data_IF_519112015014
#
_entry.id   IF_519112015014
#
_cell.length_a   1.000
_cell.length_b   1.000
_cell.length_c   1.000
_cell.angle_alpha   90.00
_cell.angle_beta   90.00
_cell.angle_gamma   90.00
#
_symmetry.space_group_name_H-M   'P 1'
#
loop_
_entity.id
_entity.type
_entity.pdbx_description
1 polymer ?
#
# COMPACT_ATOMS: atom_id res chain seq x y z
N UNK A 1 -5.87 -3.87 -20.37
CA UNK A 1 -4.26 -2.99 -19.33
C UNK A 1 -3.22 -3.62 -19.39
N UNK A 2 -3.43 -4.57 -18.92
CA UNK A 2 -2.48 -5.89 -18.01
C UNK A 2 -1.33 -6.11 -19.93
N UNK A 3 -1.99 -6.67 -21.12
CA UNK A 3 -0.92 -7.09 -22.05
C UNK A 3 -0.43 -5.97 -22.53
N UNK A 4 -0.52 -4.81 -22.80
CA UNK A 4 0.01 -3.57 -23.29
C UNK A 4 1.13 -3.35 -22.06
N UNK A 5 0.98 -3.14 -20.88
CA UNK A 5 1.73 -3.38 -19.64
C UNK A 5 3.20 -4.08 -19.72
N UNK A 6 2.53 -5.18 -19.89
CA UNK A 6 3.25 -6.84 -20.40
C UNK A 6 4.36 -6.51 -21.48
N UNK A 7 4.05 -5.91 -22.79
CA UNK A 7 4.68 -5.48 -23.61
C UNK A 7 5.38 -4.59 -22.94
N UNK A 8 4.86 -3.45 -22.87
CA UNK A 8 6.22 -2.04 -22.69
C UNK A 8 7.23 -2.61 -21.96
N UNK A 9 7.02 -3.57 -20.17
CA UNK A 9 7.66 -3.96 -19.73
C UNK A 9 8.81 -5.12 -20.02
N UNK A 10 8.27 -5.49 -21.30
CA UNK A 10 9.29 -6.39 -21.77
C UNK A 10 9.94 -5.72 -22.57
N UNK A 11 9.89 -4.80 -23.33
CA UNK A 11 10.38 -4.10 -24.31
C UNK A 11 11.52 -3.21 -22.95
N UNK A 12 11.16 -2.88 -22.62
CA UNK A 12 12.14 -1.70 -21.47
C UNK A 12 13.08 -3.01 -20.31
N UNK A 13 13.04 -4.10 -20.70
CA UNK A 13 13.73 -4.70 -19.93
C UNK A 13 13.43 -4.70 -18.41
N UNK A 14 12.15 -4.85 -18.00
CA UNK A 14 11.73 -4.25 -16.93
C UNK A 14 11.41 -5.49 -15.85
N UNK A 15 10.89 -6.73 -16.98
CA UNK A 15 10.32 -8.18 -16.54
C UNK A 15 11.74 -8.75 -15.57
N UNK A 16 10.90 -9.29 -14.46
CA UNK A 16 12.06 -10.33 -13.83
C UNK A 16 13.13 -9.31 -13.21
N UNK A 17 12.61 -7.97 -13.09
CA UNK A 17 13.72 -7.17 -12.09
C UNK A 17 13.73 -6.55 -11.32
N UNK A 18 14.35 -5.98 -10.22
CA UNK A 18 13.34 -5.30 -9.15
C UNK A 18 13.41 -3.69 -9.51
N UNK A 19 14.11 -3.21 -10.59
CA UNK A 19 13.33 -2.11 -11.21
C UNK A 19 11.45 -2.31 -11.50
N UNK A 20 11.18 -3.06 -11.86
CA UNK A 20 9.57 -2.96 -11.88
C UNK A 20 8.74 -3.18 -10.33
N UNK A 21 9.40 -3.63 -9.24
CA UNK A 21 9.08 -3.12 -7.93
C UNK A 21 8.66 -1.13 -7.66
N UNK A 22 9.54 -0.66 -8.43
CA UNK A 22 9.43 0.91 -8.57
C UNK A 22 8.10 1.47 -9.16
N UNK A 23 7.93 0.99 -10.44
CA UNK A 23 6.96 0.97 -11.34
C UNK A 23 5.77 0.72 -10.91
N UNK A 24 5.43 -0.63 -9.99
CA UNK A 24 4.78 -1.12 -9.35
C UNK A 24 4.08 -0.17 -8.22
N UNK A 25 4.94 0.37 -7.30
CA UNK A 25 4.38 0.66 -5.98
C UNK A 25 3.92 2.33 -6.37
N UNK A 26 4.85 2.72 -7.58
CA UNK A 26 4.72 3.92 -8.03
C UNK A 26 3.26 4.48 -8.57
N UNK A 27 2.63 3.81 -9.01
CA UNK A 27 1.12 3.62 -10.00
C UNK A 27 0.07 3.77 -8.96
N UNK A 28 0.34 5.08 -7.71
CA UNK A 28 -0.40 5.15 -6.71
C UNK A 28 -1.72 5.81 -7.14
N UNK A 29 -2.33 6.06 -8.16
CA UNK A 29 -3.35 7.34 -9.09
C UNK A 29 -3.87 7.47 -7.86
N UNK A 30 -4.90 6.43 -7.13
CA UNK A 30 -5.80 6.90 -6.32
C UNK A 30 -5.32 7.63 -4.78
N UNK A 31 -4.28 6.88 -4.32
CA UNK A 31 -3.92 7.72 -3.55
C UNK A 31 -3.53 9.30 -3.21
N UNK A 32 -2.94 9.45 -4.19
CA UNK A 32 -2.51 10.30 -5.15
C UNK A 32 -3.89 11.46 -4.73
N UNK A 33 -5.16 11.12 -4.99
CA UNK A 33 -6.50 12.06 -5.27
C UNK A 33 -6.67 12.20 -4.13
N UNK A 34 -6.87 11.21 -2.86
CA UNK A 34 -7.09 11.01 -1.42
C UNK A 34 -6.02 12.24 -0.81
N UNK A 35 -4.78 12.22 -1.18
CA UNK A 35 -4.03 13.19 -0.35
C UNK A 35 -4.65 14.51 -0.70
N UNK A 36 -4.47 14.99 -2.05
CA UNK A 36 -4.98 15.78 -2.32
C UNK A 36 -6.31 16.83 -1.98
N UNK A 37 -7.09 15.53 -2.15
CA UNK A 37 -8.38 16.19 -1.35
C UNK A 37 -8.33 16.53 0.39
N UNK A 38 -7.46 15.92 0.57
CA UNK A 38 -6.99 15.32 2.27
C UNK A 38 -6.42 17.02 2.66
N UNK A 39 -5.58 17.52 1.64
CA UNK A 39 -4.86 18.54 1.95
C UNK A 39 -5.20 20.03 1.45
N UNK A 40 -6.56 20.08 0.75
CA UNK A 40 -7.28 21.18 0.05
C UNK A 40 -8.18 21.13 1.56
N UNK A 41 -8.66 20.26 2.28
CA UNK A 41 -9.12 20.36 3.53
C UNK A 41 -8.64 20.83 4.37
N UNK A 42 -7.59 21.13 4.56
CA UNK A 42 -6.65 21.53 5.79
C UNK A 42 -6.92 23.12 5.44
N UNK A 43 -7.54 23.52 6.79
CA UNK A 43 -7.73 25.09 6.70
C UNK A 43 -6.39 25.59 6.47
N UNK A 44 -6.21 26.77 5.78
CA UNK A 44 -5.30 27.33 5.35
C UNK A 44 -4.95 28.56 6.14
N UNK A 45 -5.78 28.63 7.70
CA UNK A 45 -5.43 29.71 8.61
C UNK A 45 -4.13 28.73 9.43
N UNK A 46 -3.87 27.81 9.35
CA UNK A 46 -2.62 26.43 9.95
C UNK A 46 -1.22 27.35 9.02
N UNK A 47 -1.48 27.58 7.62
CA UNK A 47 -0.36 27.48 7.10
C UNK A 47 0.01 29.60 6.83
N UNK A 48 -1.14 29.93 7.16
CA UNK A 48 -1.59 31.61 7.22
C UNK A 48 -0.45 32.38 8.48
N UNK A 49 -0.84 31.26 9.50
CA UNK A 49 -0.44 31.61 10.67
C UNK A 49 1.19 31.34 11.07
N UNK A 50 1.45 30.63 10.37
CA UNK A 50 2.80 29.95 10.47
C UNK A 50 4.01 30.84 9.06
N UNK A 51 3.12 31.70 8.42
CA UNK A 51 4.11 32.49 7.46
C UNK A 51 4.40 33.75 8.04
N UNK A 52 3.48 34.19 9.49
CA UNK A 52 3.41 35.64 9.51
C UNK A 52 4.37 35.23 11.11
N UNK A 53 4.60 33.73 11.10
CA UNK A 53 5.56 33.47 11.80
C UNK A 53 6.82 33.81 11.29
N UNK A 54 6.83 34.36 10.07
CA UNK A 54 8.17 33.82 9.95
C UNK A 54 8.11 32.50 8.96
N UNK A 55 7.49 31.37 9.07
CA UNK A 55 7.72 29.98 8.93
C UNK A 55 7.92 30.10 6.97
N UNK A 56 9.13 29.30 6.44
CA UNK A 56 8.78 29.52 4.97
C UNK A 56 8.37 27.81 4.45
N UNK A 57 8.06 27.69 3.36
CA UNK A 57 7.30 26.66 2.80
C UNK A 57 7.95 25.20 3.00
N UNK A 58 8.89 24.83 3.54
CA UNK A 58 9.54 23.73 4.03
C UNK A 58 9.15 23.66 5.51
N UNK A 59 9.18 24.51 6.29
CA UNK A 59 8.54 24.40 7.39
C UNK A 59 7.33 24.47 7.72
N UNK A 60 6.26 25.01 6.90
CA UNK A 60 4.36 24.65 6.56
C UNK A 60 4.57 23.50 6.17
N UNK A 61 5.62 22.21 5.40
CA UNK A 61 4.81 20.95 4.89
C UNK A 61 5.57 20.02 5.97
N UNK A 62 6.47 20.42 6.90
CA UNK A 62 7.49 19.36 7.63
C UNK A 62 6.77 19.54 9.22
N UNK A 63 6.67 20.67 9.27
CA UNK A 63 6.08 20.85 10.93
C UNK A 63 4.55 20.92 11.28
N UNK A 64 3.85 20.94 10.11
CA UNK A 64 2.20 21.07 10.30
C UNK A 64 1.37 19.89 9.29
N UNK A 65 1.37 19.84 8.10
CA UNK A 65 0.93 19.53 7.23
C UNK A 65 1.54 18.21 6.81
N UNK A 66 2.62 17.28 7.07
CA UNK A 66 2.78 15.96 7.10
C UNK A 66 2.47 15.35 8.58
N UNK A 67 2.26 15.91 9.99
CA UNK A 67 2.58 15.23 10.83
C UNK A 67 0.69 15.37 11.03
N UNK A 68 -0.37 16.20 10.50
CA UNK A 68 -1.59 16.23 10.49
C UNK A 68 -2.16 15.09 9.39
N UNK A 69 -1.26 15.10 8.06
CA UNK A 69 -1.51 13.71 7.33
C UNK A 69 -0.97 12.51 7.61
N UNK A 70 -0.78 12.37 8.81
CA UNK A 70 0.06 11.06 9.67
C UNK A 70 -1.23 10.29 9.55
N UNK A 71 -2.33 10.20 10.05
CA UNK A 71 -3.35 8.93 10.47
C UNK A 71 -3.89 8.81 9.00
N UNK A 72 -4.23 9.74 8.39
CA UNK A 72 -4.15 9.01 7.07
C UNK A 72 -3.28 8.44 5.61
N UNK A 73 -2.32 9.12 6.27
CA UNK A 73 -1.32 8.13 5.59
C UNK A 73 -1.05 6.73 5.98
N UNK A 74 -1.30 6.55 7.68
CA UNK A 74 -1.27 5.38 8.03
C UNK A 74 -2.17 4.48 7.30
N UNK A 75 -3.71 4.94 7.71
CA UNK A 75 -4.61 3.70 6.79
C UNK A 75 -4.62 3.63 5.19
N UNK A 76 -3.78 4.60 4.51
CA UNK A 76 -3.76 4.55 3.02
C UNK A 76 -2.56 3.34 3.43
N UNK A 77 -1.44 3.51 3.55
CA UNK A 77 -0.34 2.38 3.61
C UNK A 77 -0.94 0.75 3.97
N UNK A 78 -1.61 0.90 5.23
CA UNK A 78 -2.32 -0.27 5.28
C UNK A 78 -3.16 -0.74 4.45
N UNK A 79 -3.90 0.09 3.73
CA UNK A 79 -4.96 -0.89 2.47
C UNK A 79 -3.67 -0.86 1.46
N UNK A 80 -3.13 0.13 1.33
CA UNK A 80 -1.91 -0.51 -0.02
C UNK A 80 -0.96 -1.95 0.57
N UNK A 81 -0.44 -1.34 1.55
CA UNK A 81 0.17 -2.93 2.36
C UNK A 81 -0.69 -4.23 1.99
N UNK A 82 -1.85 -4.30 2.42
CA UNK A 82 -2.95 -5.09 2.58
C UNK A 82 -3.29 -5.61 0.59
N UNK A 83 -3.44 -4.62 -0.32
CA UNK A 83 -3.38 -5.17 -1.48
C UNK A 83 -1.81 -5.65 -2.18
N UNK A 84 -0.50 -5.36 -2.02
CA UNK A 84 0.57 -5.15 -2.21
C UNK A 84 0.86 -6.95 -2.01
N UNK A 85 0.31 -7.31 -0.49
CA UNK A 85 0.49 -8.51 -0.01
C UNK A 85 -0.16 -9.85 -0.37
N UNK A 86 -1.74 -9.42 -0.78
CA UNK A 86 -1.85 -10.02 -1.45
C UNK A 86 -1.80 -10.24 -3.30
N UNK A 87 -1.55 -9.80 -3.83
CA UNK A 87 -1.46 -9.29 -4.73
C UNK A 87 -0.16 -11.28 -5.28
N UNK A 88 -0.76 -11.83 -5.77
CA UNK A 88 -0.04 -12.98 -6.02
C UNK A 88 0.32 -12.83 -8.05
N UNK A 89 -0.87 -12.20 -8.40
CA UNK A 89 -0.83 -12.26 -10.27
C UNK A 89 -0.08 -11.44 -10.87
N UNK A 90 0.02 -10.42 -10.41
CA UNK A 90 1.11 -9.48 -10.70
C UNK A 90 2.45 -9.98 -10.99
N UNK A 91 2.91 -9.83 -9.22
CA UNK A 91 3.89 -10.73 -8.95
C UNK A 91 4.25 -11.99 -10.14
N UNK A 92 3.19 -12.59 -10.28
CA UNK A 92 3.64 -13.80 -10.79
C UNK A 92 3.67 -14.04 -12.51
N UNK A 93 3.29 -12.55 -12.71
CA UNK A 93 3.67 -12.35 -14.32
C UNK A 93 4.63 -11.50 -14.46
N UNK A 94 5.40 -10.69 -13.50
CA UNK A 94 6.25 -9.90 -13.80
C UNK A 94 7.37 -10.14 -13.04
N UNK A 95 7.75 -10.79 -12.11
CA UNK A 95 9.13 -11.27 -11.34
C UNK A 95 9.00 -12.59 -11.44
N UNK A 96 8.59 -13.60 -12.11
CA UNK A 96 8.62 -14.93 -11.92
C UNK A 96 9.53 -15.86 -11.45
N UNK A 97 10.94 -15.32 -11.40
CA UNK A 97 12.06 -15.73 -10.41
C UNK A 97 11.88 -14.93 -8.85
N UNK A 98 11.03 -14.48 -8.64
CA UNK A 98 11.31 -13.35 -7.29
C UNK A 98 10.15 -13.92 -6.56
N UNK A 99 9.46 -14.81 -6.36
CA UNK A 99 8.21 -15.45 -5.99
C UNK A 99 7.45 -14.76 -4.29
N UNK A 100 7.11 -14.07 -4.12
CA UNK A 100 6.13 -13.79 -2.57
C UNK A 100 5.66 -14.59 -2.48
N UNK A 101 5.05 -14.96 -0.96
CA UNK A 101 4.51 -15.86 -0.38
C UNK A 101 3.15 -15.98 -0.64
N UNK A 102 2.34 -15.02 -1.43
CA UNK A 102 1.35 -15.01 -2.05
C UNK A 102 1.23 -15.81 -3.76
N UNK A 103 2.42 -15.49 -4.15
CA UNK A 103 2.74 -15.91 -5.54
C UNK A 103 2.98 -18.09 -5.13
N UNK A 104 3.44 -18.19 -4.40
CA UNK A 104 4.00 -18.97 -3.43
C UNK A 104 2.70 -19.99 -3.30
N UNK A 105 1.99 -19.58 -2.15
CA UNK A 105 1.03 -20.18 -2.28
C UNK A 105 -0.09 -20.33 -3.60
N UNK A 106 -0.17 -19.58 -4.44
CA UNK A 106 -0.88 -19.94 -5.77
C UNK A 106 -0.25 -20.96 -6.32
N UNK A 107 1.19 -21.32 -6.29
CA UNK A 107 1.81 -21.99 -6.99
C UNK A 107 1.46 -23.44 -6.65
N UNK A 108 1.73 -23.46 -5.11
CA UNK A 108 1.18 -24.63 -4.26
C UNK A 108 0.22 -25.40 -4.39
N UNK A 109 -1.33 -24.70 -4.67
CA UNK A 109 -2.34 -24.84 -5.16
C UNK A 109 -2.41 -25.51 -6.56
N UNK A 110 -1.91 -24.84 -7.70
CA UNK A 110 -1.90 -25.38 -9.08
C UNK A 110 -1.03 -26.70 -9.03
N UNK A 111 0.13 -27.27 -8.31
CA UNK A 111 0.83 -28.12 -8.91
C UNK A 111 0.26 -29.76 -8.17
N UNK A 112 0.03 -30.18 -8.90
CA UNK A 112 -1.04 -32.14 -8.71
C UNK A 112 -0.03 -32.36 -7.77
N UNK A 113 1.15 -32.61 -7.47
CA UNK A 113 1.70 -33.14 -6.53
C UNK A 113 1.55 -32.73 -4.90
N UNK A 114 1.69 -31.43 -4.84
CA UNK A 114 1.60 -30.98 -3.62
C UNK A 114 0.26 -30.75 -3.29
N UNK A 115 -1.10 -30.69 -4.20
CA UNK A 115 -1.89 -30.34 -3.80
C UNK A 115 -2.88 -31.43 -3.06
N UNK A 116 -2.03 -32.10 -3.16
CA UNK A 116 -3.08 -33.28 -1.83
C UNK A 116 -2.78 -33.11 -0.70
N UNK A 117 -1.43 -32.31 0.08
CA UNK A 117 -0.94 -31.84 0.90
C UNK A 117 -1.44 -30.65 2.37
N UNK A 118 -3.11 -31.20 2.33
CA UNK A 118 -3.78 -29.99 2.97
C UNK A 118 -3.19 -29.64 3.97
N UNK A 119 -2.94 -30.33 5.25
CA UNK A 119 -1.87 -29.87 6.22
C UNK A 119 -0.59 -28.74 5.80
N UNK A 120 -0.20 -28.96 5.19
CA UNK A 120 0.90 -28.02 4.82
C UNK A 120 0.27 -26.69 3.91
N UNK A 121 -0.49 -27.15 3.39
CA UNK A 121 -1.61 -25.85 2.91
C UNK A 121 -1.75 -24.97 3.46
N UNK A 122 -2.72 -25.47 4.76
CA UNK A 122 -3.17 -24.39 6.16
C UNK A 122 -2.22 -24.11 6.90
N UNK A 123 -1.04 -25.06 7.09
CA UNK A 123 0.17 -24.07 7.76
C UNK A 123 0.51 -22.88 7.03
N UNK A 124 1.04 -23.04 5.90
CA UNK A 124 1.69 -22.42 4.79
C UNK A 124 0.39 -20.72 4.94
N UNK A 125 -0.71 -21.11 4.29
CA UNK A 125 -1.69 -20.05 4.79
C UNK A 125 -1.85 -19.36 6.24
N UNK A 126 -1.78 -19.61 7.79
CA UNK A 126 -1.78 -19.55 8.77
C UNK A 126 -0.39 -18.44 8.75
N UNK A 127 0.92 -18.90 7.97
CA UNK A 127 1.85 -18.44 8.32
C UNK A 127 1.68 -17.09 7.36
N UNK A 128 1.30 -17.20 6.14
CA UNK A 128 1.21 -15.92 5.20
C UNK A 128 0.26 -14.78 5.76
N UNK A 129 -1.09 -15.26 6.59
CA UNK A 129 -2.02 -14.75 7.58
C UNK A 129 -1.39 -13.84 8.61
N UNK A 130 -0.13 -14.38 9.58
CA UNK A 130 0.20 -13.83 10.73
C UNK A 130 0.86 -12.25 10.49
N UNK A 131 1.07 -11.40 9.57
CA UNK A 131 1.82 -10.25 9.38
C UNK A 131 0.97 -9.58 9.15
N UNK A 132 -0.32 -9.54 8.57
CA UNK A 132 -1.45 -8.84 7.92
C UNK A 132 -2.44 -8.99 9.90
N UNK A 133 -2.46 -10.17 10.24
CA UNK A 133 -3.23 -9.58 11.97
C UNK A 133 -2.71 -8.45 12.85
N UNK A 134 -0.71 -9.01 12.66
CA UNK A 134 -0.30 -8.07 13.44
C UNK A 134 -0.02 -6.98 13.14
N UNK A 135 -0.08 -6.41 12.42
CA UNK A 135 -0.25 -4.90 11.49
C UNK A 135 -1.75 -4.51 11.97
N UNK A 136 -2.95 -5.24 11.69
CA UNK A 136 -4.33 -5.00 11.93
C UNK A 136 -4.09 -4.60 13.40
N UNK A 137 -3.98 -5.39 14.35
CA UNK A 137 -4.24 -5.54 15.90
C UNK A 137 -2.91 -4.55 16.13
N UNK A 138 -1.80 -3.86 15.85
CA UNK A 138 -0.78 -2.70 15.54
C UNK A 138 -2.03 -1.79 15.16
N UNK A 139 -2.59 -1.49 14.70
CA UNK A 139 -3.25 -0.36 14.04
C UNK A 139 -4.57 0.14 14.71
N UNK A 140 -5.08 -0.51 14.28
CA UNK A 140 -6.32 -0.61 14.46
C UNK A 140 -7.10 0.60 15.14
N UNK A 141 -6.76 1.05 16.29
CA UNK A 141 -6.84 1.85 16.69
C UNK A 141 -6.69 3.47 16.39
N UNK A 142 -5.62 3.31 16.00
CA UNK A 142 -5.35 4.92 14.78
C UNK A 142 -6.42 4.89 13.82
N UNK A 143 -6.62 3.45 12.80
CA UNK A 143 -7.80 3.56 11.72
C UNK A 143 -9.35 3.77 12.72
N UNK A 144 -9.39 3.68 13.93
CA UNK A 144 -10.99 4.11 13.97
C UNK A 144 -11.19 5.17 14.61
N UNK A 145 -10.05 5.39 15.68
CA UNK A 145 -10.19 6.87 15.94
C UNK A 145 -10.57 8.21 14.78
N UNK A 146 -9.88 7.87 13.64
CA UNK A 146 -10.03 9.34 12.74
C UNK A 146 -11.35 8.70 11.60
N UNK A 147 -11.83 7.20 11.80
CA UNK A 147 -12.86 7.41 10.80
C UNK A 147 -14.29 7.93 11.28
N UNK A 148 -14.21 7.81 13.31
CA UNK A 148 -15.44 8.59 14.03
C UNK A 148 -15.19 10.05 13.75
N UNK A 149 -14.29 10.43 13.80
CA UNK A 149 -13.82 11.99 13.91
C UNK A 149 -14.45 12.80 12.72
N UNK A 150 -14.21 11.62 10.96
CA UNK A 150 -14.68 12.19 9.95
C UNK A 150 -16.00 12.08 9.47
N UNK A 151 -16.65 11.64 10.64
CA UNK A 151 -18.36 11.06 10.29
C UNK A 151 -19.22 12.49 10.72
N UNK A 152 -18.72 12.88 11.53
CA UNK A 152 -19.54 13.59 12.61
C UNK A 152 -19.14 15.39 12.33
N UNK A 153 -19.34 15.22 11.64
CA UNK A 153 -19.58 17.30 10.63
C UNK A 153 -20.74 16.58 9.85
N UNK A 154 -22.01 16.55 9.89
CA UNK A 154 -23.22 16.75 9.35
C UNK A 154 -24.06 17.83 9.61
#
# INVERSE_FOLDING_TARGET
>A
ALPQQYALYDTLGIIDTPLFLITYVGGTGFQFILFHGFYKNIANDYADAAKVDGGGHFTIMFRIMIPQSLPMTLALGIIAFIGYWNDYMTVFMFLPSHPTLATGLYLFQTQPSIRSNYPLLYAAIIIATVPVVVLYAAFQEKIMVNTVAGGLKG
#
